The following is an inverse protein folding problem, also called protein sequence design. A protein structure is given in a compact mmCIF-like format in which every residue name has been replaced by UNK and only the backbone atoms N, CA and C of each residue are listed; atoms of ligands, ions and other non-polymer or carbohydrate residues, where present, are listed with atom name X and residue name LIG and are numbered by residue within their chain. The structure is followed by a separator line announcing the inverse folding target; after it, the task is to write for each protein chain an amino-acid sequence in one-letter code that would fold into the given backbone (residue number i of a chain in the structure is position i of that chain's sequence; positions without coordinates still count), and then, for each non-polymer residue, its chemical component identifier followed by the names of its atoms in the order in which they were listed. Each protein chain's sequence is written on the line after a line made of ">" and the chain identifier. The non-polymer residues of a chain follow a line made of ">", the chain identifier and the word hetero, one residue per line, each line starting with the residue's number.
data_IF_007048214148
#
_entry.id   IF_007048214148
#
_cell.length_a   1.000
_cell.length_b   1.000
_cell.length_c   1.000
_cell.angle_alpha   90.00
_cell.angle_beta   90.00
_cell.angle_gamma   90.00
#
_symmetry.space_group_name_H-M   'P 1'
#
loop_
_entity.id
_entity.type
_entity.pdbx_description
1 polymer ?
#
# COMPACT_ATOMS: atom_id res chain seq x y z
N UNK A 1 -25.53 18.10 38.21
CA UNK A 1 -25.85 17.21 37.61
C UNK A 1 -24.82 16.78 36.92
N UNK A 2 -24.32 15.43 37.73
CA UNK A 2 -23.16 14.56 37.58
C UNK A 2 -23.95 13.77 36.19
N UNK A 3 -23.40 14.09 35.03
CA UNK A 3 -23.55 12.89 33.36
C UNK A 3 -22.54 11.71 34.46
N UNK A 4 -23.81 10.36 34.17
CA UNK A 4 -22.10 9.62 34.87
C UNK A 4 -21.61 8.95 33.82
N UNK A 5 -20.11 8.22 34.24
CA UNK A 5 -19.29 7.91 33.43
C UNK A 5 -19.80 6.93 32.55
N UNK A 6 -21.04 6.13 32.25
CA UNK A 6 -21.38 5.58 31.05
C UNK A 6 -21.83 6.63 30.31
N UNK A 7 -22.85 7.60 30.30
CA UNK A 7 -23.03 8.46 29.12
C UNK A 7 -21.47 8.99 28.44
N UNK A 8 -20.60 9.30 29.09
CA UNK A 8 -19.10 9.61 28.81
C UNK A 8 -18.72 8.12 27.76
N UNK A 9 -18.93 7.37 28.55
CA UNK A 9 -18.05 6.06 27.77
C UNK A 9 -19.08 5.81 26.76
N UNK A 10 -20.32 5.89 27.11
CA UNK A 10 -21.41 5.55 26.25
C UNK A 10 -21.68 6.70 24.76
N UNK A 11 -21.24 7.58 24.73
CA UNK A 11 -20.84 8.66 23.75
C UNK A 11 -19.26 8.96 22.66
N UNK A 12 -18.31 8.09 24.10
CA UNK A 12 -17.11 7.72 23.15
C UNK A 12 -17.45 6.51 22.32
N UNK A 13 -17.80 5.38 23.09
CA UNK A 13 -18.01 4.27 22.15
C UNK A 13 -19.41 4.60 20.73
N UNK A 14 -20.12 5.53 21.21
CA UNK A 14 -20.78 5.68 20.20
C UNK A 14 -19.87 6.67 18.71
N UNK A 15 -19.26 7.37 19.20
CA UNK A 15 -18.41 8.04 17.94
C UNK A 15 -16.97 7.40 18.01
N UNK A 16 -16.66 6.20 18.54
CA UNK A 16 -15.81 5.16 17.85
C UNK A 16 -16.44 4.43 16.75
N UNK A 17 -17.77 4.06 16.92
CA UNK A 17 -18.72 3.53 16.10
C UNK A 17 -19.24 3.94 14.59
N UNK A 18 -18.98 5.71 14.59
CA UNK A 18 -19.63 6.24 13.30
C UNK A 18 -18.24 6.10 12.27
N UNK A 19 -18.73 4.73 11.75
CA UNK A 19 -17.82 4.09 10.49
C UNK A 19 -18.36 4.96 9.34
N UNK A 20 -17.14 5.28 9.11
CA UNK A 20 -17.61 6.18 7.86
C UNK A 20 -18.27 5.06 6.93
N UNK A 21 -19.43 5.52 6.14
CA UNK A 21 -20.28 4.64 5.53
C UNK A 21 -19.89 5.11 4.25
N UNK A 22 -18.92 5.72 3.72
CA UNK A 22 -18.25 6.57 2.33
C UNK A 22 -17.36 5.97 1.85
N UNK A 23 -17.14 5.17 0.70
CA UNK A 23 -16.10 4.38 0.07
C UNK A 23 -15.99 4.56 -1.13
N UNK A 24 -14.18 5.04 -1.32
CA UNK A 24 -13.94 4.76 -2.90
C UNK A 24 -13.89 3.33 -3.56
N UNK A 25 -14.15 3.21 -4.52
CA UNK A 25 -13.91 1.63 -5.16
C UNK A 25 -12.56 1.26 -5.76
N UNK A 26 -11.70 0.92 -6.10
CA UNK A 26 -10.72 0.32 -6.89
C UNK A 26 -10.65 -1.08 -6.87
N UNK A 27 -10.04 -1.47 -8.16
CA UNK A 27 -9.94 -2.65 -8.70
C UNK A 27 -8.44 -2.94 -8.63
N UNK A 28 -7.44 -3.68 -8.08
CA UNK A 28 -5.90 -4.23 -7.89
C UNK A 28 -5.75 -5.65 -8.64
N UNK A 29 -4.80 -6.06 -8.85
CA UNK A 29 -4.68 -7.76 -8.93
C UNK A 29 -4.86 -8.69 -8.30
N UNK A 30 -5.43 -10.04 -7.82
CA UNK A 30 -5.62 -10.36 -6.82
C UNK A 30 -4.76 -11.01 -5.72
N UNK A 31 -3.31 -10.51 -6.04
CA UNK A 31 -2.30 -11.08 -4.92
C UNK A 31 -2.20 -9.79 -4.14
N UNK A 32 -2.59 -8.76 -4.68
CA UNK A 32 -2.05 -7.64 -4.15
C UNK A 32 -3.66 -7.14 -3.65
N UNK A 33 -4.43 -7.22 -3.88
CA UNK A 33 -6.03 -7.12 -3.31
C UNK A 33 -5.82 -7.53 -1.49
N UNK A 34 -5.47 -9.34 -1.75
CA UNK A 34 -5.35 -9.70 -0.75
C UNK A 34 -3.87 -9.50 0.31
N UNK A 35 -3.19 -9.27 -0.69
CA UNK A 35 -2.21 -8.44 0.77
C UNK A 35 -2.64 -7.31 1.58
N UNK A 36 -3.31 -6.40 0.77
CA UNK A 36 -3.86 -4.99 0.78
C UNK A 36 -5.50 -5.23 2.28
N UNK A 37 -5.86 -6.61 1.87
CA UNK A 37 -7.00 -7.07 2.54
C UNK A 37 -6.40 -7.67 4.08
N UNK A 38 -4.89 -8.16 3.92
CA UNK A 38 -4.54 -8.49 5.06
C UNK A 38 -3.76 -7.40 6.12
N UNK A 39 -3.20 -6.29 5.17
CA UNK A 39 -2.03 -5.30 5.63
C UNK A 39 -3.56 -4.24 6.66
N UNK A 40 -4.52 -4.00 6.03
CA UNK A 40 -5.35 -2.92 6.17
C UNK A 40 -6.81 -3.22 6.43
N UNK A 41 -7.11 -4.21 5.99
CA UNK A 41 -8.44 -5.02 6.34
C UNK A 41 -9.36 -5.05 7.59
N UNK A 42 -10.40 -4.31 7.81
CA UNK A 42 -11.12 -4.45 8.56
C UNK A 42 -12.41 -4.59 8.58
N UNK A 43 -13.52 -5.84 8.85
CA UNK A 43 -14.80 -6.41 8.08
C UNK A 43 -14.86 -6.53 6.53
N UNK A 44 -13.51 -6.69 6.20
CA UNK A 44 -14.04 -6.68 4.23
C UNK A 44 -13.42 -5.23 3.65
N UNK A 45 -13.35 -4.15 4.58
CA UNK A 45 -13.04 -2.67 4.06
C UNK A 45 -11.67 -2.51 4.13
N UNK A 46 -10.76 -1.84 3.34
CA UNK A 46 -9.45 -0.98 3.80
C UNK A 46 -9.96 -0.01 4.56
N UNK A 47 -8.97 0.08 5.79
CA UNK A 47 -8.90 1.69 6.49
C UNK A 47 -7.44 2.01 6.51
N UNK A 48 -6.66 2.74 5.84
CA UNK A 48 -5.26 3.49 5.77
C UNK A 48 -5.59 4.51 6.85
N UNK A 49 -4.41 4.04 7.88
CA UNK A 49 -3.70 4.91 8.88
C UNK A 49 -3.87 6.17 8.66
N UNK A 50 -4.12 7.19 9.28
CA UNK A 50 -3.86 8.92 9.83
C UNK A 50 -2.27 8.63 9.09
N UNK A 51 -1.55 9.82 8.34
CA UNK A 51 -0.84 9.85 7.70
C UNK A 51 -0.11 9.07 7.26
N UNK A 52 -0.47 7.83 6.42
CA UNK A 52 0.27 7.11 5.13
C UNK A 52 -0.06 7.69 4.19
N UNK A 53 1.00 7.09 3.05
CA UNK A 53 0.75 8.20 1.75
C UNK A 53 -0.32 8.19 0.98
N UNK A 54 -1.42 6.88 1.27
CA UNK A 54 -2.29 6.30 0.53
C UNK A 54 -3.42 7.67 1.81
N UNK A 55 -3.43 7.33 2.40
CA UNK A 55 -4.48 8.52 3.65
C UNK A 55 -4.35 9.70 2.85
N UNK A 56 -3.07 10.37 2.74
CA UNK A 56 -2.97 11.87 2.02
C UNK A 56 -3.17 11.83 1.00
N UNK A 57 -2.92 10.86 -0.09
CA UNK A 57 -4.19 10.82 -1.26
C UNK A 57 -5.61 11.28 -1.12
N UNK A 58 -6.03 10.06 -0.48
CA UNK A 58 -7.29 10.57 -0.33
C UNK A 58 -7.59 12.06 0.28
N UNK A 59 -7.23 12.36 1.38
CA UNK A 59 -7.29 13.68 2.25
C UNK A 59 -7.39 14.60 0.85
N UNK A 60 -6.33 15.01 0.08
CA UNK A 60 -5.67 15.70 -0.99
C UNK A 60 -6.67 15.79 -2.29
N UNK A 61 -7.14 14.46 -2.82
CA UNK A 61 -7.64 14.59 -3.75
C UNK A 61 -9.02 14.53 -3.58
N UNK A 62 -9.51 13.79 -2.61
CA UNK A 62 -11.26 13.66 -2.83
C UNK A 62 -11.89 15.04 -3.43
N UNK A 63 -12.88 14.96 -4.15
CA UNK A 63 -13.80 16.04 -4.54
C UNK A 63 -14.99 15.60 -4.42
N UNK A 64 -16.16 16.65 -4.62
CA UNK A 64 -17.52 16.43 -4.84
C UNK A 64 -17.81 15.96 -5.62
N UNK A 65 -19.12 14.65 -5.84
CA UNK A 65 -19.38 13.98 -6.78
C UNK A 65 -19.76 15.02 -8.10
N UNK A 66 -19.00 14.92 -9.66
CA UNK A 66 -19.35 15.58 -10.51
C UNK A 66 -21.06 15.26 -10.92
N UNK A 67 -22.04 16.27 -11.25
CA UNK A 67 -23.23 15.86 -11.54
C UNK A 67 -23.16 14.83 -12.72
N UNK A 68 -22.59 15.00 -14.08
CA UNK A 68 -22.61 14.01 -15.31
C UNK A 68 -21.97 12.50 -14.83
N UNK A 69 -21.40 12.61 -13.99
CA UNK A 69 -20.83 11.26 -13.72
C UNK A 69 -21.53 10.64 -12.49
N UNK A 70 -21.93 9.32 -13.38
CA UNK A 70 -22.78 7.82 -11.79
C UNK A 70 -21.93 7.58 -10.66
N UNK A 71 -22.39 7.43 -9.80
CA UNK A 71 -22.01 7.40 -8.33
C UNK A 71 -21.00 5.65 -8.70
N UNK A 72 -20.13 5.54 -8.45
CA UNK A 72 -19.46 4.31 -8.72
C UNK A 72 -19.88 3.24 -7.78
N UNK A 73 -21.04 2.32 -8.52
CA UNK A 73 -21.37 0.92 -7.62
C UNK A 73 -20.25 0.23 -7.07
N UNK A 74 -20.60 -0.96 -6.06
CA UNK A 74 -19.55 -1.69 -5.67
C UNK A 74 -19.49 -2.81 -6.75
N UNK A 75 -18.34 -3.68 -7.57
CA UNK A 75 -18.30 -4.61 -8.18
C UNK A 75 -17.74 -5.68 -7.19
N UNK A 76 -17.85 -6.79 -7.75
CA UNK A 76 -17.87 -8.06 -6.47
C UNK A 76 -16.24 -8.04 -6.85
N UNK A 77 -15.27 -7.42 -8.05
CA UNK A 77 -14.04 -7.82 -7.81
C UNK A 77 -13.18 -6.24 -7.38
N UNK A 78 -13.92 -5.29 -6.81
CA UNK A 78 -13.86 -4.30 -6.47
C UNK A 78 -13.36 -4.42 -4.75
N UNK A 79 -12.18 -3.51 -4.29
CA UNK A 79 -11.81 -3.44 -3.19
C UNK A 79 -13.24 -1.81 -2.71
N UNK A 80 -13.48 -1.61 -1.04
CA UNK A 80 -13.79 -0.92 -0.73
C UNK A 80 -13.00 -0.25 0.27
N UNK A 81 -12.39 0.99 -0.35
CA UNK A 81 -11.61 2.17 0.99
C UNK A 81 -12.57 2.52 1.72
N UNK A 82 -12.17 2.87 3.20
CA UNK A 82 -13.28 3.98 3.69
C UNK A 82 -12.60 5.27 3.29
N UNK A 83 -13.41 6.20 3.25
CA UNK A 83 -13.42 7.50 3.35
C UNK A 83 -13.09 8.20 4.84
N UNK A 84 -11.78 8.27 5.09
CA UNK A 84 -11.84 8.95 7.22
C UNK A 84 -12.38 10.37 7.15
N UNK A 85 -13.17 10.66 8.44
CA UNK A 85 -13.26 12.10 8.31
C UNK A 85 -11.84 13.24 8.18
N UNK A 86 -11.94 13.61 7.32
CA UNK A 86 -10.73 14.81 7.34
C UNK A 86 -11.70 16.45 8.20
N UNK A 87 -10.38 17.14 8.93
CA UNK A 87 -10.52 18.48 9.33
C UNK A 87 -11.13 19.22 8.14
N UNK A 88 -10.96 19.00 7.04
CA UNK A 88 -11.10 20.21 5.70
C UNK A 88 -12.38 19.47 4.83
N UNK A 89 -12.87 18.19 5.05
CA UNK A 89 -13.52 17.80 3.79
C UNK A 89 -14.09 16.52 4.36
N UNK A 90 -15.62 16.82 4.41
CA UNK A 90 -16.56 16.24 5.29
C UNK A 90 -17.14 15.33 4.04
N UNK A 91 -17.02 13.62 4.33
CA UNK A 91 -16.84 12.70 3.42
C UNK A 91 -18.46 12.59 2.76
N UNK A 92 -19.44 12.80 3.18
CA UNK A 92 -21.17 13.17 2.74
C UNK A 92 -20.88 13.77 1.58
N UNK A 93 -20.49 14.98 1.31
CA UNK A 93 -19.65 15.82 0.13
C UNK A 93 -18.86 15.94 -0.63
N UNK A 94 -17.47 14.99 -0.19
CA UNK A 94 -16.23 15.45 -0.82
C UNK A 94 -15.84 13.35 -0.90
N UNK A 95 -16.57 12.60 -1.71
CA UNK A 95 -16.57 11.47 -1.48
C UNK A 95 -16.18 10.60 -2.76
N UNK A 96 -16.03 11.60 -4.00
CA UNK A 96 -15.25 11.03 -5.14
C UNK A 96 -14.02 11.29 -5.40
N UNK A 97 -13.01 10.48 -5.70
CA UNK A 97 -11.88 10.28 -6.08
C UNK A 97 -11.85 10.23 -8.10
N UNK A 98 -10.96 11.15 -8.30
CA UNK A 98 -10.97 11.43 -10.08
C UNK A 98 -9.76 10.23 -10.12
N UNK A 99 -10.38 9.70 -11.44
CA UNK A 99 -9.11 8.84 -12.11
C UNK A 99 -7.76 8.48 -12.14
N UNK A 100 -7.46 10.01 -11.82
CA UNK A 100 -5.88 10.49 -11.82
C UNK A 100 -5.86 10.50 -10.52
N UNK A 101 -6.30 10.08 -9.56
CA UNK A 101 -6.05 10.38 -7.94
C UNK A 101 -6.23 9.00 -7.65
N UNK A 102 -7.09 8.02 -8.37
CA UNK A 102 -7.53 6.22 -8.26
C UNK A 102 -6.11 6.09 -8.54
N UNK A 103 -5.14 6.22 -9.67
CA UNK A 103 -4.53 5.71 -10.22
C UNK A 103 -3.08 6.09 -9.63
N UNK A 104 -2.83 7.09 -8.78
CA UNK A 104 -1.82 7.56 -7.83
C UNK A 104 -1.84 6.33 -6.54
N UNK A 105 -3.42 5.99 -6.24
CA UNK A 105 -3.83 5.47 -5.08
C UNK A 105 -3.46 4.39 -5.13
N UNK A 106 -3.41 3.27 -6.22
CA UNK A 106 -3.24 1.98 -6.85
C UNK A 106 -1.41 1.71 -6.88
N UNK A 107 -0.80 3.14 -7.46
CA UNK A 107 0.25 3.16 -8.10
C UNK A 107 1.22 3.31 -6.36
N UNK A 108 0.71 3.71 -5.53
CA UNK A 108 1.54 3.87 -4.07
C UNK A 108 1.13 2.94 -3.24
N UNK A 109 0.02 2.10 -3.33
CA UNK A 109 -0.30 0.77 -3.00
C UNK A 109 0.57 -0.23 -3.27
N UNK A 110 0.84 -0.30 -4.77
CA UNK A 110 1.70 -1.26 -5.41
C UNK A 110 3.04 -1.10 -5.48
N UNK A 111 3.64 0.26 -4.84
CA UNK A 111 4.75 0.30 -4.34
C UNK A 111 5.11 0.34 -2.84
N UNK A 112 4.88 0.60 -1.98
CA UNK A 112 4.43 -0.41 -0.64
C UNK A 112 4.48 -1.41 -0.72
N UNK A 113 3.89 -2.28 -1.29
CA UNK A 113 3.89 -4.04 -1.23
C UNK A 113 5.27 -4.27 -1.91
N UNK A 114 5.86 -3.58 -3.17
CA UNK A 114 6.94 -3.75 -3.53
C UNK A 114 8.29 -3.66 -2.73
N UNK A 115 7.79 -2.89 -1.62
CA UNK A 115 8.81 -2.58 -0.29
C UNK A 115 9.06 -3.09 0.59
N UNK A 116 7.91 -3.28 0.86
CA UNK A 116 7.57 -4.80 1.59
C UNK A 116 8.33 -6.15 1.43
N UNK A 117 8.07 -6.74 -0.28
CA UNK A 117 8.80 -7.65 -0.97
C UNK A 117 9.99 -7.62 -0.67
N UNK A 118 10.59 -6.37 -1.03
CA UNK A 118 11.90 -6.47 -0.92
C UNK A 118 12.77 -6.68 0.06
N UNK A 119 12.04 -6.20 1.51
CA UNK A 119 12.66 -6.28 2.60
C UNK A 119 12.56 -7.36 3.20
N UNK A 120 11.50 -8.11 3.39
CA UNK A 120 11.73 -9.30 3.66
C UNK A 120 12.29 -10.50 3.20
N UNK A 121 11.82 -10.39 1.66
CA UNK A 121 12.68 -11.76 0.65
C UNK A 121 14.52 -11.33 0.69
N UNK A 122 15.06 -10.22 0.24
CA UNK A 122 16.07 -9.68 0.31
C UNK A 122 16.96 -10.26 1.81
N UNK A 123 16.77 -10.00 2.96
CA UNK A 123 17.10 -9.59 4.66
C UNK A 123 17.61 -11.83 4.61
N UNK A 124 16.53 -12.42 3.70
CA UNK A 124 16.80 -14.12 3.63
C UNK A 124 17.56 -14.75 2.54
N UNK A 125 17.33 -14.06 1.35
CA UNK A 125 18.25 -14.03 0.19
C UNK A 125 19.95 -14.02 0.64
N UNK A 126 20.33 -13.60 1.99
CA UNK A 126 21.27 -13.64 1.82
C UNK A 126 22.03 -14.89 2.38
N UNK A 127 21.25 -15.97 3.09
CA UNK A 127 21.00 -16.79 4.26
C UNK A 127 21.14 -17.75 3.65
N UNK A 128 21.32 -17.98 2.08
CA UNK A 128 21.30 -19.24 1.33
C UNK A 128 19.62 -20.11 1.51
N UNK A 129 18.78 -19.95 1.36
CA UNK A 129 17.40 -19.90 1.55
C UNK A 129 17.42 -20.32 0.18
N UNK A 130 16.39 -21.34 -0.07
CA UNK A 130 15.49 -21.51 -1.62
C UNK A 130 14.77 -20.43 -2.06
N UNK A 131 14.75 -19.56 -2.81
CA UNK A 131 13.86 -18.73 -3.30
C UNK A 131 12.23 -18.90 -3.22
N UNK A 132 12.30 -19.69 -3.56
CA UNK A 132 10.76 -20.59 -4.05
C UNK A 132 10.34 -20.31 -2.77
N UNK A 133 10.68 -21.25 -1.74
CA UNK A 133 10.59 -21.55 -0.32
C UNK A 133 10.13 -19.95 0.24
N UNK A 134 10.85 -19.18 0.15
CA UNK A 134 10.79 -17.29 0.78
C UNK A 134 9.59 -16.71 -0.28
N UNK A 135 9.20 -17.05 -1.40
CA UNK A 135 7.95 -15.91 -1.95
C UNK A 135 6.74 -17.53 -1.19
N UNK A 136 6.76 -18.08 -0.93
CA UNK A 136 5.77 -19.20 -0.45
C UNK A 136 5.56 -18.78 1.00
N UNK A 137 6.57 -18.42 1.80
CA UNK A 137 6.37 -17.77 2.93
C UNK A 137 5.79 -16.64 3.33
N UNK A 138 6.50 -15.76 2.42
CA UNK A 138 5.90 -14.66 2.19
C UNK A 138 4.26 -14.67 1.63
N UNK A 139 3.96 -15.11 0.92
CA UNK A 139 2.66 -15.53 0.56
C UNK A 139 1.42 -15.71 1.75
N UNK A 140 2.58 -17.27 1.90
CA UNK A 140 1.66 -17.80 3.23
C UNK A 140 1.12 -16.56 4.67
N UNK A 141 2.41 -16.21 4.57
CA UNK A 141 2.11 -15.04 6.06
C UNK A 141 1.48 -13.68 5.56
N UNK A 142 1.29 -13.51 4.49
CA UNK A 142 0.43 -12.06 4.04
C UNK A 142 -0.83 -12.66 3.53
N UNK A 143 -1.46 -13.64 3.33
CA UNK A 143 -2.52 -14.74 3.20
C UNK A 143 -3.44 -14.37 1.76
N UNK A 144 -2.11 -14.31 0.64
CA UNK A 144 -2.21 -14.01 -0.45
C UNK A 144 -2.70 -15.92 -0.93
N UNK A 145 -3.29 -15.86 -1.69
CA UNK A 145 -3.84 -17.44 -2.10
C UNK A 145 -2.52 -17.95 -2.64
N UNK A 146 -2.53 -19.26 -2.48
CA UNK A 146 -1.94 -20.65 -3.05
C UNK A 146 -2.11 -20.71 -4.46
N UNK A 147 -1.94 -19.54 -5.34
CA UNK A 147 -2.04 -19.42 -6.28
C UNK A 147 -1.10 -19.27 -7.64
N UNK A 148 -0.89 -19.95 -8.35
CA UNK A 148 0.31 -20.16 -9.22
C UNK A 148 0.69 -18.85 -10.18
N UNK A 149 -0.01 -18.59 -10.56
CA UNK A 149 -0.31 -16.81 -11.25
C UNK A 149 0.01 -15.54 -10.33
N UNK A 150 -0.17 -15.62 -9.23
CA UNK A 150 0.31 -15.04 -7.75
C UNK A 150 1.74 -15.17 -7.55
N UNK A 151 1.86 -16.14 -7.46
CA UNK A 151 3.48 -16.59 -6.87
C UNK A 151 4.78 -15.96 -8.40
N UNK A 152 4.07 -16.51 -9.75
CA UNK A 152 4.66 -16.22 -10.57
C UNK A 152 5.25 -14.58 -11.21
N UNK A 153 4.08 -14.10 -10.64
CA UNK A 153 4.11 -12.40 -10.69
C UNK A 153 5.20 -11.86 -9.65
N UNK A 154 4.74 -12.34 -8.05
CA UNK A 154 5.48 -11.98 -7.04
C UNK A 154 7.19 -12.33 -7.39
N UNK A 155 7.29 -13.57 -7.75
CA UNK A 155 8.56 -14.26 -8.45
C UNK A 155 9.81 -13.02 -9.31
N UNK A 156 8.58 -13.52 -10.59
CA UNK A 156 9.19 -12.17 -11.47
C UNK A 156 9.59 -10.81 -11.02
N UNK A 157 8.70 -9.97 -10.32
CA UNK A 157 8.62 -8.43 -9.81
C UNK A 157 10.21 -8.76 -8.58
N UNK A 158 10.16 -9.69 -7.84
CA UNK A 158 11.40 -9.76 -7.07
C UNK A 158 12.70 -9.90 -7.78
N UNK A 159 12.49 -10.73 -9.01
CA UNK A 159 13.82 -10.65 -9.67
C UNK A 159 14.22 -9.66 -10.29
N UNK A 160 12.84 -8.96 -10.76
CA UNK A 160 13.42 -7.50 -11.61
C UNK A 160 14.00 -6.54 -10.43
N UNK A 161 13.25 -6.58 -9.48
CA UNK A 161 14.32 -5.41 -8.04
C UNK A 161 15.64 -6.30 -7.96
N UNK A 162 15.93 -7.35 -7.74
CA UNK A 162 17.01 -7.70 -7.63
C UNK A 162 17.97 -7.90 -8.42
N UNK A 163 17.46 -7.51 -9.85
CA UNK A 163 18.71 -7.28 -10.76
C UNK A 163 18.91 -5.53 -11.11
N UNK A 164 17.74 -5.19 -10.77
CA UNK A 164 18.45 -3.58 -10.73
C UNK A 164 19.08 -3.17 -9.25
N UNK A 165 18.98 -3.99 -8.18
CA UNK A 165 19.90 -3.59 -7.12
C UNK A 165 21.37 -3.94 -7.34
N UNK A 166 21.81 -5.38 -8.19
CA UNK A 166 22.90 -5.67 -8.67
C UNK A 166 23.66 -4.81 -9.46
N UNK A 167 22.69 -4.38 -10.66
CA UNK A 167 23.40 -3.43 -11.59
C UNK A 167 24.05 -2.34 -10.61
N UNK A 168 22.94 -1.55 -9.94
CA UNK A 168 23.75 -0.60 -8.99
C UNK A 168 24.55 -0.31 -8.40
N UNK A 169 24.92 -2.00 -7.50
CA UNK A 169 25.60 -1.93 -6.59
C UNK A 169 27.63 -1.60 -7.62
N UNK A 170 27.18 -2.52 -8.82
CA UNK A 170 27.97 -2.41 -9.55
C UNK A 170 28.93 -1.89 -10.23
N UNK A 171 27.58 -0.30 -10.05
CA UNK A 171 28.21 0.95 -10.92
C UNK A 171 28.52 2.22 -10.04
N UNK A 172 28.60 1.88 -8.85
CA UNK A 172 28.43 2.16 -7.49
C UNK A 172 30.06 2.03 -7.36
N UNK A 173 30.63 0.53 -7.16
CA UNK A 173 31.54 0.02 -6.83
C UNK A 173 32.62 0.84 -8.02
N UNK A 174 32.38 0.55 -9.35
CA UNK A 174 33.05 1.02 -10.49
C UNK A 174 33.47 2.56 -10.04
N UNK A 175 32.46 3.22 -9.87
CA UNK A 175 32.62 4.96 -9.92
C UNK A 175 33.84 4.91 -8.71
N UNK A 176 33.41 4.25 -7.45
CA UNK A 176 34.27 4.29 -6.04
C UNK A 176 35.80 3.97 -6.51
N UNK A 177 36.42 2.95 -7.28
CA UNK A 177 37.45 2.64 -8.26
C UNK A 177 38.00 3.93 -9.13
N UNK A 178 37.22 4.31 -9.67
CA UNK A 178 37.82 5.55 -10.88
C UNK A 178 38.07 6.71 -9.56
N UNK A 179 37.37 7.14 -8.67
CA UNK A 179 37.42 8.00 -8.18
C UNK A 179 38.67 7.50 -7.42
N UNK A 180 39.07 6.68 -6.74
CA UNK A 180 40.28 5.92 -5.72
C UNK A 180 41.55 6.53 -7.32
N UNK A 181 41.75 5.83 -8.25
CA UNK A 181 42.56 5.75 -8.88
C UNK A 181 43.01 7.30 -9.91
N UNK A 182 41.91 8.21 -9.89
CA UNK A 182 41.95 9.42 -10.04
C UNK A 182 42.70 10.18 -8.94
N UNK A 183 42.69 10.26 -7.75
CA UNK A 183 43.23 10.60 -6.31
C UNK A 183 44.70 10.05 -6.58
N UNK A 184 44.71 9.24 -6.64
CA UNK A 184 46.45 8.40 -6.86
C UNK A 184 47.39 9.16 -7.55
N UNK A 185 46.54 9.21 -8.89
CA UNK A 185 47.17 9.62 -10.17
C UNK A 185 47.55 11.51 -9.76
N UNK A 186 46.73 12.08 -9.38
CA UNK A 186 46.69 13.73 -8.79
C UNK A 186 47.62 13.39 -7.53
N UNK A 187 47.90 12.74 -6.80
CA UNK A 187 49.19 12.80 -5.55
C UNK A 187 50.64 12.50 -6.22
N UNK A 188 50.86 11.94 -7.08
CA UNK A 188 51.97 12.16 -7.77
C UNK A 188 52.28 13.11 -8.95
#
# INVERSE_FOLDING_TARGET
>A
RIYSLFDYLYICVLNYYVMSQYYVYIHLEKYLAEWLLHQFGQNGQIRFPRGSAENDILEYSLTTQPADIPVPLKSPDSLAIEIPYFKTKDPRYYNFLPPRAKKALERTIYIRFRIELWNELHTFDSLSHNLSDLIWTFMEKHEIADDPKSWETIRQMYFRMRKTYQKKQQRNATSSKEEFNNAVQNAQ
#
